data_IF_661092542046
#
_entry.id   IF_661092542046
#
_cell.length_a   1.000
_cell.length_b   1.000
_cell.length_c   1.000
_cell.angle_alpha   90.00
_cell.angle_beta   90.00
_cell.angle_gamma   90.00
#
_symmetry.space_group_name_H-M   'P 1'
#
loop_
_entity.id
_entity.type
_entity.pdbx_description
1 polymer ?
#
# COMPACT_ATOMS: atom_id res chain seq x y z
N UNK A 1 19.08 -6.91 -1.27
CA UNK A 1 20.41 -6.90 -1.46
C UNK A 1 21.16 -8.01 -2.62
N UNK A 2 22.25 -7.60 -3.32
CA UNK A 2 22.98 -8.45 -4.18
C UNK A 2 24.15 -8.72 -3.31
N UNK A 3 24.85 -10.18 -3.72
CA UNK A 3 25.97 -10.17 -3.14
C UNK A 3 27.26 -9.17 -4.07
N UNK A 4 28.19 -8.85 -3.48
CA UNK A 4 29.20 -7.81 -4.16
C UNK A 4 30.76 -7.95 -3.30
N UNK A 5 31.80 -7.91 -3.95
CA UNK A 5 33.37 -8.11 -3.55
C UNK A 5 32.97 -7.38 -2.42
N UNK A 6 33.40 -8.10 -1.10
CA UNK A 6 33.49 -7.38 0.08
C UNK A 6 32.42 -7.07 0.96
N UNK A 7 31.18 -7.48 0.20
CA UNK A 7 30.19 -7.37 0.87
C UNK A 7 28.91 -7.52 0.36
N UNK A 8 28.20 -6.54 0.31
CA UNK A 8 26.44 -6.70 -0.58
C UNK A 8 26.51 -5.00 -0.71
N UNK A 9 25.79 -5.19 -1.81
CA UNK A 9 25.24 -3.87 -2.52
C UNK A 9 23.60 -3.78 -2.31
N UNK A 10 23.13 -2.56 -3.00
CA UNK A 10 21.21 -2.46 -3.29
C UNK A 10 21.38 -3.50 -4.53
N UNK A 11 20.73 -3.70 -4.71
CA UNK A 11 20.37 -4.47 -6.11
C UNK A 11 19.80 -3.45 -7.14
N UNK A 12 18.89 -2.33 -6.39
CA UNK A 12 18.66 -1.12 -7.32
C UNK A 12 19.46 -0.27 -7.22
N UNK A 13 20.40 -0.17 -8.21
CA UNK A 13 21.24 1.68 -8.33
C UNK A 13 20.55 3.05 -7.61
N UNK A 14 21.26 3.76 -7.50
CA UNK A 14 20.93 4.30 -6.13
C UNK A 14 19.83 5.86 -7.36
N UNK A 15 20.66 5.79 -8.59
CA UNK A 15 20.41 6.55 -9.64
C UNK A 15 19.05 6.65 -9.82
N UNK A 16 18.69 4.87 -10.45
CA UNK A 16 17.15 4.56 -10.42
C UNK A 16 16.16 4.78 -9.13
N UNK A 17 16.42 4.71 -7.73
CA UNK A 17 16.17 5.00 -7.11
C UNK A 17 15.12 6.40 -6.75
N UNK A 18 16.14 7.13 -7.26
CA UNK A 18 16.13 8.93 -6.83
C UNK A 18 15.32 9.30 -7.92
N UNK A 19 15.60 8.55 -9.59
CA UNK A 19 14.35 8.82 -10.18
C UNK A 19 13.26 8.23 -9.84
N UNK A 20 12.91 7.63 -9.30
CA UNK A 20 11.27 6.50 -8.86
C UNK A 20 10.98 7.84 -8.24
N UNK A 21 11.73 8.06 -6.92
CA UNK A 21 11.09 9.01 -5.84
C UNK A 21 10.50 10.36 -6.53
N UNK A 22 12.17 11.00 -7.42
CA UNK A 22 11.12 12.31 -8.43
C UNK A 22 9.74 12.25 -9.05
N UNK A 23 9.54 11.33 -9.39
CA UNK A 23 7.95 11.11 -10.13
C UNK A 23 6.50 10.92 -9.18
N UNK A 24 6.91 10.52 -7.52
CA UNK A 24 6.04 10.57 -7.29
C UNK A 24 5.04 12.06 -6.80
N UNK A 25 3.92 11.86 -6.97
CA UNK A 25 2.27 13.19 -6.98
C UNK A 25 3.05 13.62 -5.80
N UNK A 26 2.88 14.88 -5.75
CA UNK A 26 3.20 16.19 -4.91
C UNK A 26 2.01 16.12 -4.20
N UNK A 27 0.90 15.85 -4.67
CA UNK A 27 -0.54 16.75 -3.94
C UNK A 27 -1.18 14.85 -4.38
N UNK A 28 -1.33 13.78 -3.65
CA UNK A 28 -2.11 12.42 -3.70
C UNK A 28 -3.47 13.07 -3.96
N UNK A 29 -3.98 13.49 -2.86
CA UNK A 29 -5.20 14.35 -2.21
C UNK A 29 -6.25 14.49 -3.43
N UNK A 30 -5.71 15.29 -4.47
CA UNK A 30 -6.11 15.91 -5.50
C UNK A 30 -6.81 14.69 -6.53
N UNK A 31 -5.78 13.40 -6.76
CA UNK A 31 -6.37 12.47 -7.14
C UNK A 31 -7.94 11.75 -6.59
N UNK A 32 -7.05 11.68 -5.56
CA UNK A 32 -7.98 10.52 -4.40
C UNK A 32 -9.67 10.99 -4.60
N UNK A 33 -9.54 12.34 -4.64
CA UNK A 33 -10.68 13.11 -4.41
C UNK A 33 -11.54 13.07 -5.69
N UNK A 34 -10.79 13.06 -6.96
CA UNK A 34 -11.17 12.70 -8.09
C UNK A 34 -12.19 11.22 -8.50
N UNK A 35 -11.81 9.87 -7.54
CA UNK A 35 -12.26 8.75 -7.71
C UNK A 35 -13.41 8.71 -7.45
N UNK A 36 -14.24 8.59 -8.33
CA UNK A 36 -16.09 7.65 -8.82
C UNK A 36 -15.92 6.37 -8.85
N UNK A 37 -15.17 5.54 -8.68
CA UNK A 37 -15.27 3.97 -8.58
C UNK A 37 -15.67 3.54 -7.18
N UNK A 38 -16.12 2.37 -7.68
CA UNK A 38 -16.52 1.69 -5.96
C UNK A 38 -14.77 1.59 -5.41
N UNK A 39 -14.18 1.49 -4.09
CA UNK A 39 -13.01 1.08 -3.67
C UNK A 39 -12.64 0.48 -2.48
N UNK A 40 -11.99 -0.11 -2.25
CA UNK A 40 -11.89 -0.91 -0.79
C UNK A 40 -10.73 -0.29 -0.47
N UNK A 41 -9.65 0.45 0.73
CA UNK A 41 -8.51 0.30 0.98
C UNK A 41 -8.39 -0.87 1.94
N UNK A 42 -7.31 -1.57 1.99
CA UNK A 42 -6.81 -3.04 2.94
C UNK A 42 -5.83 -2.09 3.57
N UNK A 43 -5.62 -2.04 4.60
CA UNK A 43 -4.65 -1.61 5.80
C UNK A 43 -4.14 -2.65 6.87
N UNK A 44 -3.02 -3.34 7.31
CA UNK A 44 -2.42 -4.12 7.87
C UNK A 44 -2.98 -3.39 9.21
N UNK A 45 -2.98 -4.11 10.26
CA UNK A 45 -3.35 -3.22 11.70
C UNK A 45 -2.05 -3.05 12.36
N UNK A 46 -1.09 -3.68 12.19
CA UNK A 46 0.38 -3.57 12.79
C UNK A 46 1.37 -2.02 11.79
N UNK A 47 0.66 -2.54 10.88
CA UNK A 47 1.55 -1.34 9.83
C UNK A 47 1.23 0.71 10.68
N UNK A 48 2.89 0.99 10.54
CA UNK A 48 2.63 2.28 11.14
C UNK A 48 1.17 3.21 10.32
N UNK A 49 1.14 2.91 8.99
CA UNK A 49 0.15 3.63 8.23
C UNK A 49 -1.21 3.51 9.09
N UNK A 50 -1.22 2.68 9.64
CA UNK A 50 -2.63 2.97 10.06
C UNK A 50 -2.69 3.50 11.68
N UNK A 51 -1.57 3.92 12.07
CA UNK A 51 -1.66 4.89 13.41
C UNK A 51 -1.70 6.12 12.90
N UNK A 52 -1.85 6.26 11.66
CA UNK A 52 -1.68 8.16 11.10
C UNK A 52 -3.10 8.74 11.08
N UNK A 53 -4.18 8.11 11.21
CA UNK A 53 -4.99 8.68 11.02
C UNK A 53 -5.61 8.78 9.28
N UNK A 54 -4.54 8.71 8.88
CA UNK A 54 -4.55 8.80 7.00
C UNK A 54 -5.54 7.69 6.79
N UNK A 55 -5.55 6.23 7.24
CA UNK A 55 -6.59 5.37 6.11
C UNK A 55 -7.82 5.77 6.43
N UNK A 56 -8.61 6.36 7.86
CA UNK A 56 -9.90 6.77 8.11
C UNK A 56 -9.87 8.06 7.16
N UNK A 57 -8.83 8.83 6.84
CA UNK A 57 -9.30 10.29 6.28
C UNK A 57 -9.54 9.88 4.45
N UNK A 58 -8.58 8.98 4.78
CA UNK A 58 -9.05 8.32 2.80
C UNK A 58 -10.39 7.94 2.48
N UNK A 59 -11.06 7.07 3.75
CA UNK A 59 -12.03 6.22 3.99
C UNK A 59 -13.43 7.31 4.07
N UNK A 60 -13.22 8.16 4.64
CA UNK A 60 -14.31 9.44 4.30
C UNK A 60 -14.32 10.06 3.20
N UNK A 61 -14.12 10.00 2.05
CA UNK A 61 -14.18 10.26 0.73
C UNK A 61 -15.01 9.03 0.04
N UNK A 62 -16.70 9.14 -0.34
CA UNK A 62 -17.34 8.30 -0.83
C UNK A 62 -16.43 7.98 -2.57
N UNK A 63 -16.84 6.90 -3.42
CA UNK A 63 -17.63 5.56 -2.62
C UNK A 63 -16.14 4.51 -2.14
N UNK A 64 -15.94 4.87 -0.92
CA UNK A 64 -14.54 4.34 -0.56
C UNK A 64 -14.62 3.47 0.45
N UNK A 65 -14.47 1.43 0.92
CA UNK A 65 -14.52 1.57 1.96
C UNK A 65 -13.28 1.35 2.94
N UNK A 66 -12.98 1.36 4.05
CA UNK A 66 -11.57 0.98 4.35
C UNK A 66 -11.91 -0.12 5.49
N UNK A 67 -11.17 -1.36 5.44
CA UNK A 67 -10.71 -2.57 6.18
C UNK A 67 -9.46 -2.95 6.38
N UNK A 68 -9.56 -3.51 7.67
CA UNK A 68 -8.23 -4.00 8.41
C UNK A 68 -7.83 -5.47 8.45
N UNK A 69 -6.67 -5.73 8.22
CA UNK A 69 -6.03 -6.94 8.23
C UNK A 69 -4.76 -7.33 9.09
N UNK A 70 -5.09 -8.86 9.50
CA UNK A 70 -3.91 -8.73 10.32
C UNK A 70 -2.39 -8.80 9.63
N UNK A 71 -1.52 -8.16 10.14
CA UNK A 71 -0.17 -8.20 10.07
C UNK A 71 0.23 -6.62 9.51
N UNK A 72 1.14 -6.70 9.01
CA UNK A 72 2.36 -5.70 8.83
C UNK A 72 1.67 -4.53 7.77
N UNK A 73 2.42 -3.54 7.30
CA UNK A 73 2.76 -2.90 6.07
C UNK A 73 2.44 -3.51 4.97
N UNK A 74 3.58 -5.04 4.74
CA UNK A 74 3.62 -5.88 3.91
C UNK A 74 2.81 -6.99 3.92
N UNK A 75 1.71 -6.89 4.52
CA UNK A 75 0.87 -8.22 4.36
C UNK A 75 0.55 -9.23 3.47
N UNK A 76 0.75 -8.78 2.61
CA UNK A 76 0.53 -9.12 0.65
C UNK A 76 1.70 -10.44 1.26
N UNK A 77 2.95 -10.10 1.26
CA UNK A 77 4.35 -10.91 1.58
C UNK A 77 4.73 -11.61 2.70
N UNK A 78 3.50 -10.99 3.68
CA UNK A 78 3.44 -11.69 5.43
C UNK A 78 2.77 -12.95 5.17
N UNK A 79 1.53 -12.15 4.29
CA UNK A 79 0.76 -13.68 4.59
C UNK A 79 -0.22 -13.78 3.25
N UNK A 80 0.67 -14.33 2.55
CA UNK A 80 0.02 -14.20 0.67
C UNK A 80 -1.54 -14.87 0.62
N UNK A 81 -2.10 -16.22 1.34
CA UNK A 81 -2.66 -16.82 1.20
C UNK A 81 -4.32 -16.31 1.69
N UNK A 82 -3.67 -16.24 3.13
CA UNK A 82 -5.13 -15.00 3.79
C UNK A 82 -5.29 -13.84 2.73
N UNK A 83 -4.40 -13.06 2.50
CA UNK A 83 -4.73 -12.22 1.41
C UNK A 83 -5.57 -12.15 0.32
N UNK A 84 -5.13 -13.54 -0.78
CA UNK A 84 -5.65 -13.79 -2.08
C UNK A 84 -6.99 -14.22 -1.65
N UNK A 85 -7.07 -14.45 -0.27
CA UNK A 85 -9.21 -14.96 -0.05
C UNK A 85 -9.74 -13.45 0.41
N UNK A 86 -8.87 -12.58 1.14
CA UNK A 86 -9.69 -11.71 1.45
C UNK A 86 -10.33 -10.61 0.58
N UNK A 87 -9.10 -10.73 -0.47
CA UNK A 87 -9.51 -9.68 -1.89
C UNK A 87 -10.64 -10.69 -2.69
N UNK A 88 -10.52 -12.05 -2.56
CA UNK A 88 -11.69 -12.49 -3.46
C UNK A 88 -13.00 -12.36 -2.78
N UNK A 89 -12.92 -12.10 -1.18
CA UNK A 89 -13.91 -11.99 -0.58
C UNK A 89 -14.80 -10.26 -1.06
N UNK A 90 -13.53 -9.15 -1.01
CA UNK A 90 -13.91 -8.24 -1.26
C UNK A 90 -14.38 -7.87 -2.53
N UNK A 91 -13.78 -8.49 -3.72
CA UNK A 91 -14.39 -8.55 -5.01
C UNK A 91 -15.62 -8.97 -5.30
N UNK A 92 -15.81 -9.85 -4.57
CA UNK A 92 -17.17 -10.57 -4.65
C UNK A 92 -18.44 -9.91 -4.51
N UNK A 93 -18.11 -8.61 -3.01
CA UNK A 93 -19.28 -8.13 -2.09
C UNK A 93 -19.11 -6.95 -3.09
N UNK A 94 -18.31 -6.27 -4.27
CA UNK A 94 -18.44 -5.40 -4.64
C UNK A 94 -19.98 -5.16 -5.41
#
# INVERSE_FOLDING_TARGET
>A
LTDYEGGVKLTIPVETEVAIFRTVPSNPWRYWRQLKVPATIVVGKDSHFATTGCPERLARHQPIKLVYTDGGHMFPLEKPLATADLVKKLLLAL
#
